data_IF_879674104792
#
_entry.id   IF_879674104792
#
_cell.length_a   1.000
_cell.length_b   1.000
_cell.length_c   1.000
_cell.angle_alpha   90.00
_cell.angle_beta   90.00
_cell.angle_gamma   90.00
#
_symmetry.space_group_name_H-M   'P 1'
#
loop_
_entity.id
_entity.type
_entity.pdbx_description
1 polymer ?
#
# COMPACT_ATOMS: atom_id res chain seq x y z
N UNK A 1 -30.85 16.52 -37.17
CA UNK A 1 -30.48 17.05 -36.82
C UNK A 1 -30.17 17.16 -34.77
N UNK A 2 -31.40 17.23 -34.46
CA UNK A 2 -31.74 17.18 -33.26
C UNK A 2 -31.38 15.91 -32.20
N UNK A 3 -31.55 14.92 -32.99
CA UNK A 3 -30.89 13.60 -32.30
C UNK A 3 -29.34 13.27 -32.15
N UNK A 4 -28.85 13.27 -33.53
CA UNK A 4 -27.92 13.40 -33.85
C UNK A 4 -26.73 14.32 -32.65
N UNK A 5 -27.62 15.32 -32.16
CA UNK A 5 -27.10 16.15 -31.42
C UNK A 5 -26.67 16.03 -29.68
N UNK A 6 -28.23 15.29 -29.94
CA UNK A 6 -28.53 14.20 -28.36
C UNK A 6 -27.67 13.02 -28.07
N UNK A 7 -27.47 12.20 -29.38
CA UNK A 7 -26.09 11.29 -28.82
C UNK A 7 -25.02 11.59 -28.74
N UNK A 8 -24.58 12.85 -29.60
CA UNK A 8 -23.11 13.17 -29.79
C UNK A 8 -22.98 14.27 -28.10
N UNK A 9 -23.77 14.76 -27.73
CA UNK A 9 -24.07 15.15 -26.22
C UNK A 9 -24.02 13.62 -25.03
N UNK A 10 -24.84 13.01 -25.06
CA UNK A 10 -24.71 11.95 -24.40
C UNK A 10 -23.30 11.18 -24.40
N UNK A 11 -22.58 11.33 -25.89
CA UNK A 11 -21.23 10.62 -25.96
C UNK A 11 -20.30 11.50 -25.06
N UNK A 12 -20.27 13.16 -25.61
CA UNK A 12 -19.44 13.90 -24.66
C UNK A 12 -19.32 13.80 -22.95
N UNK A 13 -20.77 13.48 -22.47
CA UNK A 13 -21.06 13.70 -21.53
C UNK A 13 -20.12 11.76 -20.91
N UNK A 14 -20.52 10.68 -21.38
CA UNK A 14 -20.05 9.72 -21.02
C UNK A 14 -18.28 9.54 -21.29
N UNK A 15 -18.32 10.11 -22.10
CA UNK A 15 -16.42 10.53 -22.32
C UNK A 15 -15.72 11.43 -20.60
N UNK A 16 -16.75 12.33 -21.05
CA UNK A 16 -15.56 13.14 -19.59
C UNK A 16 -15.85 13.20 -18.20
N UNK A 17 -17.33 11.88 -18.28
CA UNK A 17 -16.98 11.02 -16.83
C UNK A 17 -16.45 10.30 -16.67
N UNK A 18 -16.00 9.56 -17.57
CA UNK A 18 -15.38 8.11 -17.26
C UNK A 18 -13.80 8.69 -17.56
N UNK A 19 -13.52 9.55 -18.34
CA UNK A 19 -11.29 9.87 -18.62
C UNK A 19 -11.19 10.32 -17.34
N UNK A 20 -11.58 11.11 -16.43
CA UNK A 20 -10.44 10.69 -14.85
C UNK A 20 -9.76 9.15 -14.84
N UNK A 21 -11.02 8.64 -14.75
CA UNK A 21 -10.81 7.25 -13.37
C UNK A 21 -10.00 6.41 -14.67
N UNK A 22 -10.26 6.29 -15.64
CA UNK A 22 -9.79 5.43 -16.87
C UNK A 22 -8.32 5.75 -17.11
N UNK A 23 -8.31 7.56 -16.99
CA UNK A 23 -6.70 7.33 -17.40
C UNK A 23 -6.17 7.45 -15.74
N UNK A 24 -6.08 7.06 -14.53
CA UNK A 24 -5.79 7.18 -13.16
C UNK A 24 -5.42 5.70 -13.40
N UNK A 25 -6.52 4.23 -13.55
CA UNK A 25 -6.24 3.26 -13.55
C UNK A 25 -5.27 2.94 -14.60
N UNK A 26 -5.03 3.56 -16.22
CA UNK A 26 -3.95 3.02 -16.94
C UNK A 26 -3.00 3.66 -16.38
N UNK A 27 -2.71 4.83 -15.71
CA UNK A 27 -1.56 5.11 -15.52
C UNK A 27 -1.24 3.96 -14.15
N UNK A 28 -2.22 3.49 -13.09
CA UNK A 28 -1.37 2.84 -12.76
C UNK A 28 -0.75 1.48 -12.87
N UNK A 29 -1.10 0.95 -14.18
CA UNK A 29 -0.87 -0.49 -14.58
C UNK A 29 0.69 -0.38 -15.01
N UNK A 30 0.93 1.38 -16.06
CA UNK A 30 1.96 1.58 -16.84
C UNK A 30 2.79 1.57 -15.42
N UNK A 31 2.59 2.00 -14.19
CA UNK A 31 3.65 2.48 -13.23
C UNK A 31 3.89 1.04 -12.54
N UNK A 32 2.77 0.08 -12.36
CA UNK A 32 2.91 -1.20 -11.89
C UNK A 32 4.37 -2.39 -12.71
N UNK A 33 3.90 -2.05 -13.72
CA UNK A 33 4.74 -2.53 -14.90
C UNK A 33 5.84 -1.63 -14.93
N UNK A 34 6.49 -0.52 -14.81
CA UNK A 34 7.60 -0.04 -14.61
C UNK A 34 8.31 -0.40 -12.96
N UNK A 35 7.61 -0.36 -12.20
CA UNK A 35 7.94 -0.88 -11.06
C UNK A 35 8.49 -2.14 -10.51
N UNK A 36 8.01 -3.06 -11.30
CA UNK A 36 7.88 -4.46 -11.40
C UNK A 36 8.90 -4.98 -12.48
N UNK A 37 9.53 -4.28 -13.12
CA UNK A 37 10.43 -4.19 -14.13
C UNK A 37 11.76 -3.95 -13.73
N UNK A 38 12.07 -2.39 -12.84
CA UNK A 38 13.46 -1.78 -12.47
C UNK A 38 13.40 -2.49 -10.80
N UNK A 39 12.47 -2.57 -10.13
CA UNK A 39 12.32 -3.55 -8.51
C UNK A 39 11.70 -5.63 -8.50
N UNK A 40 12.48 -5.76 -7.71
CA UNK A 40 11.77 -6.80 -6.49
C UNK A 40 12.19 -6.75 -5.13
N UNK A 41 10.77 -7.08 -5.05
CA UNK A 41 10.36 -7.06 -3.06
C UNK A 41 10.37 -8.37 -3.11
N UNK A 42 10.97 -8.70 -2.04
CA UNK A 42 11.04 -9.84 -1.50
C UNK A 42 10.48 -9.62 0.21
N UNK A 43 9.83 -10.02 0.55
CA UNK A 43 9.16 -10.07 2.24
C UNK A 43 9.61 -11.16 2.48
N UNK A 44 10.37 -10.69 4.17
CA UNK A 44 11.32 -11.32 4.79
C UNK A 44 10.58 -12.40 5.97
N UNK A 45 8.68 -12.07 6.26
CA UNK A 45 8.20 -12.62 7.52
C UNK A 45 7.19 -13.19 6.21
N UNK A 46 7.57 -13.78 5.29
CA UNK A 46 7.06 -15.17 5.25
C UNK A 46 7.22 -16.32 5.35
N UNK A 47 5.74 -17.32 5.58
CA UNK A 47 5.86 -18.92 5.82
C UNK A 47 5.57 -19.56 6.86
N UNK A 48 5.40 -20.69 6.85
CA UNK A 48 5.94 -20.98 8.02
C UNK A 48 6.97 -22.53 8.11
N UNK A 49 8.14 -22.57 8.87
CA UNK A 49 7.99 -21.83 10.35
C UNK A 49 8.35 -20.27 10.39
N UNK A 50 7.52 -19.93 11.19
CA UNK A 50 7.81 -17.92 11.50
C UNK A 50 9.29 -17.61 11.18
N UNK A 51 9.65 -16.71 10.54
CA UNK A 51 11.14 -15.97 10.71
C UNK A 51 11.42 -15.39 11.76
N UNK A 52 12.57 -15.78 12.32
CA UNK A 52 12.99 -15.14 13.67
C UNK A 52 13.05 -13.78 13.48
N UNK A 53 13.21 -13.21 14.51
CA UNK A 53 12.65 -11.47 14.70
C UNK A 53 13.97 -10.40 14.85
N UNK A 54 15.25 -11.57 15.17
CA UNK A 54 16.82 -11.57 14.67
C UNK A 54 17.36 -12.01 12.96
N UNK A 55 16.83 -10.63 11.97
CA UNK A 55 17.33 -11.20 10.87
C UNK A 55 19.09 -10.27 10.83
N UNK A 56 19.46 -11.05 9.93
CA UNK A 56 20.97 -10.97 9.13
C UNK A 56 21.10 -10.88 8.01
N UNK A 57 21.98 -9.26 7.73
CA UNK A 57 22.14 -8.55 6.01
C UNK A 57 23.42 -8.51 5.64
N UNK A 58 24.15 -9.01 5.14
CA UNK A 58 25.02 -8.75 4.61
C UNK A 58 26.11 -8.78 5.99
N UNK A 59 26.37 -9.45 7.07
CA UNK A 59 27.12 -9.07 8.48
C UNK A 59 26.23 -8.59 8.86
N UNK A 60 25.38 -8.12 8.73
CA UNK A 60 24.59 -6.85 9.81
C UNK A 60 23.29 -7.35 10.77
N UNK A 61 23.03 -7.73 12.40
CA UNK A 61 22.36 -8.19 12.55
C UNK A 61 21.49 -7.05 13.00
N UNK A 62 20.01 -7.23 12.85
CA UNK A 62 18.79 -6.04 12.83
C UNK A 62 17.85 -7.00 13.73
N UNK A 63 17.45 -6.36 14.82
CA UNK A 63 16.65 -7.09 16.19
C UNK A 63 15.60 -6.71 16.37
N UNK A 64 14.46 -6.68 16.50
CA UNK A 64 13.25 -6.04 17.76
C UNK A 64 13.42 -6.64 19.21
N UNK A 65 13.65 -5.75 19.67
CA UNK A 65 13.66 -5.77 21.73
C UNK A 65 12.13 -5.05 22.08
N UNK A 66 11.38 -6.00 22.34
CA UNK A 66 10.07 -5.99 23.05
C UNK A 66 9.92 -5.33 24.14
N UNK A 67 9.16 -4.54 24.72
CA UNK A 67 9.19 -4.27 26.12
C UNK A 67 7.63 -4.13 26.47
N UNK A 68 6.77 -5.18 26.56
CA UNK A 68 5.09 -5.08 27.21
C UNK A 68 4.72 -4.38 28.28
N UNK A 69 4.25 -3.13 28.06
CA UNK A 69 3.74 -2.03 28.52
C UNK A 69 2.66 -2.45 29.52
N UNK A 70 1.50 -3.01 29.12
CA UNK A 70 0.23 -3.18 29.28
C UNK A 70 -0.04 -4.95 29.25
N UNK A 71 0.53 -5.74 30.32
CA UNK A 71 -0.41 -6.83 30.55
C UNK A 71 -1.71 -7.64 30.30
N UNK A 72 -2.97 -6.66 30.30
CA UNK A 72 -3.91 -7.30 29.90
C UNK A 72 -3.83 -7.50 28.05
N UNK A 73 -4.18 -8.81 27.90
CA UNK A 73 -4.58 -8.91 25.99
C UNK A 73 -5.79 -8.27 26.12
N UNK A 74 -5.86 -7.84 24.42
CA UNK A 74 -7.21 -7.72 24.13
C UNK A 74 -7.27 -9.16 22.60
N UNK A 75 -8.31 -8.80 22.27
CA UNK A 75 -8.58 -9.79 20.96
C UNK A 75 -8.40 -8.65 19.76
N UNK A 76 -8.33 -8.50 18.83
CA UNK A 76 -8.30 -7.71 18.02
C UNK A 76 -9.13 -8.09 16.97
N UNK A 77 -9.78 -7.45 16.37
CA UNK A 77 -10.88 -8.12 14.79
C UNK A 77 -10.90 -9.10 14.23
N UNK A 78 -9.30 -9.46 14.02
CA UNK A 78 -9.04 -10.55 13.03
C UNK A 78 -8.49 -12.08 14.48
N UNK A 79 -9.15 -12.01 15.41
CA UNK A 79 -9.42 -12.98 16.65
C UNK A 79 -7.73 -13.18 17.00
N UNK A 80 -6.97 -12.60 17.20
CA UNK A 80 -5.34 -12.27 17.15
C UNK A 80 -5.05 -12.35 18.87
N UNK A 81 -4.83 -12.43 19.71
CA UNK A 81 -4.47 -12.11 21.25
C UNK A 81 -3.56 -10.92 20.74
N UNK A 82 -3.57 -9.66 21.68
CA UNK A 82 -2.63 -8.54 21.04
C UNK A 82 -2.65 -7.88 22.39
N UNK A 83 -1.36 -7.79 22.50
CA UNK A 83 -0.66 -6.70 23.80
C UNK A 83 -0.51 -5.55 23.42
N UNK A 84 0.21 -4.29 24.16
CA UNK A 84 1.24 -3.01 24.58
C UNK A 84 2.15 -3.15 24.67
N UNK A 85 2.82 -2.92 23.71
CA UNK A 85 4.72 -2.90 24.20
C UNK A 85 4.77 -1.55 22.71
N UNK A 86 6.27 -1.59 23.83
CA UNK A 86 7.43 -0.41 23.15
C UNK A 86 8.10 -1.52 22.21
N UNK A 87 8.46 -1.09 21.44
CA UNK A 87 9.70 -2.00 20.07
C UNK A 87 10.58 -1.24 19.83
N UNK A 88 12.05 -1.33 20.19
CA UNK A 88 13.21 -1.13 19.61
C UNK A 88 13.31 -1.49 18.65
N UNK A 89 14.11 -0.96 17.58
CA UNK A 89 14.85 -1.30 16.60
C UNK A 89 16.30 -1.30 16.80
N UNK A 90 17.13 -2.27 16.63
CA UNK A 90 18.31 -2.48 16.99
C UNK A 90 19.05 -2.80 15.43
N UNK A 91 20.09 -2.02 15.26
CA UNK A 91 21.21 -2.91 14.34
C UNK A 91 22.41 -2.77 14.74
N UNK A 92 23.61 -4.01 15.09
CA UNK A 92 24.26 -4.20 15.32
C UNK A 92 24.76 -3.36 16.96
N UNK A 93 23.20 -4.04 17.64
CA UNK A 93 23.20 -3.78 19.35
C UNK A 93 22.34 -2.07 19.37
N UNK A 94 22.94 -1.24 18.14
CA UNK A 94 22.55 -0.24 18.64
C UNK A 94 21.14 0.36 17.92
N UNK A 95 20.17 0.88 19.05
CA UNK A 95 18.67 1.39 18.72
C UNK A 95 18.88 2.10 18.07
N UNK A 96 18.56 1.96 16.51
CA UNK A 96 18.42 3.02 15.48
C UNK A 96 17.09 3.48 15.45
N UNK A 97 15.45 2.88 16.40
CA UNK A 97 14.53 3.74 16.47
C UNK A 97 13.35 2.67 17.70
N UNK A 98 12.67 3.45 17.69
CA UNK A 98 11.57 3.04 18.91
C UNK A 98 10.11 3.53 18.45
N UNK A 99 9.39 2.48 18.12
CA UNK A 99 7.50 2.19 17.94
C UNK A 99 7.12 2.24 19.62
N UNK A 100 6.33 3.13 20.27
CA UNK A 100 6.29 3.65 21.31
C UNK A 100 4.40 2.99 21.46
N UNK A 101 3.88 2.20 22.54
CA UNK A 101 2.77 1.96 22.81
C UNK A 101 2.40 0.84 21.39
N UNK A 102 2.97 0.16 20.47
CA UNK A 102 2.33 -0.73 19.37
C UNK A 102 1.65 -1.76 19.73
N UNK A 103 0.72 -2.08 19.31
CA UNK A 103 -0.02 -3.72 19.59
C UNK A 103 0.63 -4.77 18.93
N UNK A 104 1.01 -6.00 19.15
CA UNK A 104 1.82 -6.83 19.25
C UNK A 104 1.05 -8.46 19.25
N UNK A 105 1.09 -9.42 18.51
CA UNK A 105 0.21 -10.46 18.25
C UNK A 105 1.22 -11.63 19.35
N UNK A 106 0.79 -12.05 20.55
CA UNK A 106 1.33 -12.14 21.18
C UNK A 106 1.30 -13.86 21.31
N UNK A 107 0.82 -14.41 20.48
CA UNK A 107 0.19 -15.84 20.10
C UNK A 107 1.34 -16.43 18.90
N UNK A 108 1.96 -15.43 18.11
CA UNK A 108 2.31 -15.11 17.08
C UNK A 108 3.82 -15.93 17.30
N UNK A 109 4.98 -15.66 16.32
CA UNK A 109 6.18 -16.12 16.60
C UNK A 109 6.95 -15.43 15.81
N UNK A 110 8.16 -14.59 16.35
CA UNK A 110 9.39 -13.88 15.13
C UNK A 110 8.32 -13.13 14.79
N UNK A 111 8.98 -12.52 13.63
CA UNK A 111 8.66 -11.33 13.27
C UNK A 111 6.88 -11.30 12.56
N UNK A 112 5.95 -12.51 12.47
CA UNK A 112 4.96 -12.49 12.32
C UNK A 112 4.03 -11.70 13.90
N UNK A 113 4.47 -11.77 14.81
CA UNK A 113 4.39 -10.75 15.71
C UNK A 113 4.00 -9.32 15.42
N UNK A 114 4.36 -8.42 14.98
CA UNK A 114 4.54 -7.47 14.62
C UNK A 114 3.96 -7.38 13.20
N UNK A 115 3.30 -7.62 12.62
CA UNK A 115 2.08 -7.76 11.45
C UNK A 115 1.23 -6.31 11.64
N UNK A 116 1.43 -5.82 10.43
CA UNK A 116 0.90 -4.30 10.04
C UNK A 116 1.55 -3.24 11.05
N UNK A 117 2.73 -3.56 12.18
CA UNK A 117 3.67 -2.50 12.49
C UNK A 117 5.21 -2.64 12.01
N UNK A 118 5.61 -3.46 11.56
CA UNK A 118 6.71 -3.81 11.57
C UNK A 118 6.88 -4.46 10.35
N UNK A 119 7.52 -3.92 9.07
CA UNK A 119 7.84 -5.09 8.11
C UNK A 119 9.43 -5.14 7.20
N UNK A 120 9.78 -6.45 7.52
CA UNK A 120 11.58 -6.21 6.79
C UNK A 120 11.22 -6.76 5.02
N UNK A 121 12.05 -6.16 4.46
CA UNK A 121 11.96 -6.38 2.85
C UNK A 121 13.27 -6.56 2.67
N UNK A 122 13.54 -7.32 1.19
CA UNK A 122 14.72 -7.11 0.65
C UNK A 122 14.33 -6.70 -0.61
N UNK A 123 14.97 -5.44 -1.09
CA UNK A 123 14.54 -4.38 -2.60
C UNK A 123 16.11 -4.70 -3.05
N UNK A 124 15.60 -5.86 -4.20
CA UNK A 124 16.71 -6.22 -5.68
C UNK A 124 16.00 -4.39 -6.50
N UNK A 125 17.38 -4.04 -6.26
CA UNK A 125 17.44 -2.84 -8.45
C UNK A 125 17.73 -3.86 -9.21
N UNK A 126 17.31 -4.24 -9.71
CA UNK A 126 17.11 -4.83 -11.21
C UNK A 126 18.30 -4.43 -12.53
N UNK A 127 18.26 -3.30 -12.19
CA UNK A 127 19.23 -2.51 -12.94
C UNK A 127 20.36 -2.04 -12.78
N UNK A 128 20.45 -1.92 -11.51
CA UNK A 128 21.93 -1.48 -10.62
C UNK A 128 22.83 -3.24 -9.92
N UNK A 129 21.84 -4.18 -10.16
CA UNK A 129 22.32 -5.32 -9.59
C UNK A 129 22.84 -5.05 -8.10
N UNK A 130 21.84 -4.37 -7.16
CA UNK A 130 21.98 -3.81 -6.05
C UNK A 130 20.89 -4.51 -5.08
N UNK A 131 21.31 -5.30 -4.02
CA UNK A 131 20.64 -5.33 -2.92
C UNK A 131 20.20 -4.36 -1.78
N UNK A 132 19.19 -3.81 -1.10
CA UNK A 132 18.95 -3.04 -0.23
C UNK A 132 17.86 -3.94 1.08
N UNK A 133 18.20 -4.01 2.09
CA UNK A 133 17.70 -4.39 3.30
C UNK A 133 16.93 -3.45 3.82
N UNK A 134 15.66 -3.44 3.88
CA UNK A 134 14.67 -2.00 3.89
C UNK A 134 13.52 -2.30 5.27
N UNK A 135 13.75 -1.71 6.37
CA UNK A 135 12.80 -1.55 7.61
C UNK A 135 11.96 -0.56 6.92
N UNK A 136 10.76 -1.09 7.10
CA UNK A 136 9.56 -0.22 6.82
C UNK A 136 8.75 -0.39 8.70
N UNK A 137 8.80 1.20 8.99
CA UNK A 137 7.93 1.14 10.37
C UNK A 137 6.82 1.92 10.38
N UNK A 138 5.68 1.40 10.76
CA UNK A 138 4.48 2.51 10.97
C UNK A 138 4.64 3.26 12.51
N UNK A 139 4.09 4.40 12.25
CA UNK A 139 4.74 5.18 13.51
C UNK A 139 3.08 5.61 13.77
N UNK A 140 2.24 5.77 13.03
CA UNK A 140 1.29 5.97 13.52
C UNK A 140 0.43 4.41 14.44
N UNK A 141 0.11 4.84 15.93
CA UNK A 141 -0.08 3.97 16.43
C UNK A 141 -1.91 3.80 15.81
N UNK A 142 -2.45 2.54 15.75
CA UNK A 142 -3.51 2.04 15.49
C UNK A 142 -4.22 0.81 17.06
N UNK A 143 -5.03 0.67 17.57
CA UNK A 143 -5.59 -0.34 18.27
C UNK A 143 -7.09 -0.19 17.75
N UNK A 144 -7.54 -1.19 16.96
CA UNK A 144 -8.33 -1.48 16.30
C UNK A 144 -9.20 -2.67 17.32
N UNK A 145 -10.52 -2.61 17.82
CA UNK A 145 -11.26 -3.45 18.57
C UNK A 145 -12.68 -3.55 18.09
N UNK A 146 -13.43 -4.39 17.97
CA UNK A 146 -14.79 -4.89 17.63
C UNK A 146 -15.34 -4.85 18.51
N UNK A 147 -16.83 -3.96 18.17
CA UNK A 147 -17.64 -3.84 19.44
C UNK A 147 -18.82 -4.66 18.84
N UNK A 148 -19.66 -4.98 20.13
CA UNK A 148 -20.84 -5.63 20.04
C UNK A 148 -21.96 -5.75 19.18
N UNK A 149 -21.88 -4.54 18.21
CA UNK A 149 -22.45 -4.69 17.02
C UNK A 149 -21.88 -4.67 16.14
N UNK A 150 -20.33 -5.19 16.09
CA UNK A 150 -19.62 -6.18 14.70
C UNK A 150 -19.03 -4.66 14.35
N UNK A 151 -19.07 -3.43 14.41
CA UNK A 151 -17.95 -2.26 14.46
C UNK A 151 -16.83 -2.31 14.36
N UNK A 152 -15.76 -2.23 13.89
CA UNK A 152 -14.31 -1.97 14.17
C UNK A 152 -14.44 -0.37 14.53
N UNK A 153 -13.89 -0.37 15.64
CA UNK A 153 -13.09 1.16 15.97
C UNK A 153 -11.95 1.26 16.43
N UNK A 154 -10.98 2.32 16.64
CA UNK A 154 -9.96 2.79 16.90
C UNK A 154 -8.92 2.63 15.61
N UNK A 155 -9.46 2.70 14.47
CA UNK A 155 -8.51 2.74 13.00
C UNK A 155 -8.22 3.92 13.28
N UNK A 156 -7.42 4.53 12.29
CA UNK A 156 -7.15 5.78 11.78
C UNK A 156 -7.09 5.57 10.81
N UNK A 157 -7.55 7.33 10.10
CA UNK A 157 -7.97 7.42 8.53
C UNK A 157 -6.45 7.04 7.93
N UNK A 158 -6.73 6.46 7.00
CA UNK A 158 -5.38 6.45 6.13
C UNK A 158 -4.21 7.53 5.84
N UNK A 159 -5.25 8.79 5.44
CA UNK A 159 -4.49 10.02 5.30
C UNK A 159 -3.47 10.54 6.47
N UNK A 160 -3.67 10.23 7.90
CA UNK A 160 -3.38 10.75 9.06
C UNK A 160 -2.50 9.98 9.70
N UNK A 161 -2.05 8.23 8.58
CA UNK A 161 -0.62 7.32 8.72
C UNK A 161 0.44 8.36 8.23
N UNK A 162 1.57 7.60 9.21
CA UNK A 162 2.54 8.23 9.23
C UNK A 162 3.59 7.02 9.04
N UNK A 163 4.85 6.98 8.43
CA UNK A 163 6.05 5.90 8.24
C UNK A 163 7.53 6.40 8.32
N UNK A 164 7.88 5.48 8.64
CA UNK A 164 9.71 5.90 8.51
C UNK A 164 9.60 4.79 7.62
N UNK A 165 10.85 4.64 7.07
CA UNK A 165 11.52 3.75 6.38
C UNK A 165 13.38 3.89 6.50
N UNK A 166 13.59 2.42 7.03
CA UNK A 166 15.06 2.75 6.67
C UNK A 166 15.61 1.34 5.43
N UNK A 167 16.70 2.18 5.17
CA UNK A 167 17.24 1.27 4.05
C UNK A 167 18.92 1.12 4.55
N UNK A 168 18.88 -0.23 4.53
CA UNK A 168 20.21 -0.83 4.87
C UNK A 168 21.11 -1.18 3.63
N UNK A 169 22.06 -0.84 2.74
CA UNK A 169 22.79 -1.30 1.63
C UNK A 169 24.11 -2.13 2.18
N UNK A 170 24.28 -2.42 0.94
CA UNK A 170 25.57 -3.84 1.30
C UNK A 170 26.76 -3.35 2.04
N UNK A 171 26.77 -2.06 2.11
CA UNK A 171 28.51 -1.30 2.37
C UNK A 171 28.02 -1.35 4.60
N UNK A 172 26.56 -1.49 4.53
CA UNK A 172 26.29 -1.38 6.09
C UNK A 172 26.01 0.35 6.34
N UNK A 173 25.88 1.09 5.61
CA UNK A 173 25.02 2.36 5.79
C UNK A 173 23.82 2.32 5.47
N UNK A 174 23.14 3.16 6.11
CA UNK A 174 21.65 3.08 6.91
C UNK A 174 21.33 4.36 6.52
N UNK A 175 20.62 4.61 5.58
CA UNK A 175 19.95 5.87 5.37
C UNK A 175 17.82 5.24 5.90
N UNK A 176 17.53 7.17 6.58
CA UNK A 176 16.21 6.61 6.89
C UNK A 176 15.43 8.20 6.34
N UNK A 177 14.28 7.75 6.67
CA UNK A 177 13.21 8.64 5.70
C UNK A 177 11.72 8.46 6.44
N UNK A 178 11.13 9.62 6.63
CA UNK A 178 9.68 9.89 7.17
C UNK A 178 9.24 10.12 5.81
N UNK A 179 7.96 9.49 5.88
CA UNK A 179 6.44 10.04 5.15
C UNK A 179 5.46 9.71 5.71
N UNK A 180 4.76 10.88 4.90
CA UNK A 180 3.14 10.87 5.61
C UNK A 180 2.51 9.97 3.85
N UNK A 181 1.79 9.35 4.80
CA UNK A 181 0.68 8.52 3.71
C UNK A 181 0.19 9.41 2.43
N UNK A 182 0.00 10.15 2.40
CA UNK A 182 -0.34 11.07 1.08
C UNK A 182 0.71 11.49 0.05
N UNK A 183 1.95 11.92 0.83
CA UNK A 183 3.02 12.23 0.55
C UNK A 183 3.96 11.40 -0.26
N UNK A 184 3.60 10.22 -0.30
CA UNK A 184 4.15 8.59 -0.67
C UNK A 184 4.61 8.96 -1.81
N UNK A 185 5.95 8.03 -2.15
CA UNK A 185 6.22 8.06 -3.76
C UNK A 185 5.92 6.27 -4.20
N UNK A 186 6.06 6.42 -5.74
CA UNK A 186 5.81 5.28 -6.34
C UNK A 186 6.87 3.99 -5.41
N UNK A 187 8.25 4.29 -5.03
CA UNK A 187 8.57 2.92 -4.51
C UNK A 187 7.87 2.55 -3.08
N UNK A 188 7.67 3.58 -2.49
CA UNK A 188 6.78 3.52 -0.99
C UNK A 188 5.54 2.85 -0.56
N UNK A 189 4.93 3.23 -1.98
CA UNK A 189 3.69 2.55 -2.09
C UNK A 189 3.44 1.01 -2.26
N UNK A 190 5.01 0.29 -3.33
CA UNK A 190 4.78 -0.44 -3.37
C UNK A 190 5.48 -1.83 -1.82
N UNK A 191 6.71 -0.99 -1.27
CA UNK A 191 7.33 -1.45 -0.25
C UNK A 191 5.99 -1.46 1.09
N UNK A 192 5.01 -0.32 1.38
CA UNK A 192 3.82 -0.43 2.12
C UNK A 192 3.36 -1.87 1.82
N UNK A 193 2.70 -1.62 0.41
CA UNK A 193 1.87 -3.05 -0.11
C UNK A 193 2.33 -4.42 0.16
N UNK A 194 3.92 -4.66 -0.04
CA UNK A 194 4.95 -5.70 0.51
C UNK A 194 4.86 -6.00 1.58
N UNK A 195 4.85 -5.22 2.25
CA UNK A 195 5.22 -5.31 3.85
C UNK A 195 3.62 -5.23 4.69
N UNK A 196 2.85 -5.53 4.25
CA UNK A 196 1.52 -5.45 4.87
C UNK A 196 1.51 -4.34 6.27
N UNK A 197 1.70 -3.24 6.23
CA UNK A 197 1.76 -2.39 6.78
C UNK A 197 0.41 -1.09 6.70
N UNK A 198 0.19 -1.41 5.63
CA UNK A 198 -1.32 -0.69 5.23
C UNK A 198 -2.35 -1.34 5.44
N UNK A 199 -3.51 -0.57 6.05
CA UNK A 199 -4.91 -1.10 5.99
C UNK A 199 -5.62 -2.14 5.09
N UNK A 200 -5.36 -2.16 3.84
CA UNK A 200 -5.88 -2.52 2.45
C UNK A 200 -4.40 -1.75 1.31
N UNK A 201 -4.55 -2.90 0.17
CA UNK A 201 -3.93 -2.76 -0.67
C UNK A 201 -4.20 -1.18 -1.32
N UNK A 202 -3.22 -0.35 -1.31
CA UNK A 202 -2.93 1.35 -2.10
C UNK A 202 -2.33 1.46 -3.64
N UNK A 203 -2.97 2.21 -4.41
CA UNK A 203 -2.57 2.62 -5.24
C UNK A 203 -1.75 3.82 -5.52
N UNK A 204 -0.84 4.10 -6.48
CA UNK A 204 0.08 5.32 -6.92
C UNK A 204 -1.22 6.10 -6.95
N UNK A 205 -2.60 7.00 -7.94
CA UNK A 205 -2.94 7.10 -8.51
C UNK A 205 -4.62 7.16 -7.78
N UNK A 206 -4.70 5.48 -7.76
CA UNK A 206 -5.86 5.34 -7.08
C UNK A 206 -6.07 3.99 -6.93
N UNK A 207 -7.01 3.69 -5.48
CA UNK A 207 -6.52 2.30 -4.81
C UNK A 207 -8.22 1.45 -5.57
N UNK A 208 -8.52 2.13 -7.04
CA UNK A 208 -9.34 1.01 -7.52
C UNK A 208 -9.06 -0.36 -7.92
N UNK A 209 -8.24 -0.06 -8.19
CA UNK A 209 -7.42 -1.92 -9.09
C UNK A 209 -7.66 -2.47 -7.87
N UNK A 210 -8.00 -2.08 -6.33
CA UNK A 210 -7.45 -2.96 -5.18
C UNK A 210 -9.19 -3.45 -4.51
N UNK A 211 -9.96 -2.26 -4.79
CA UNK A 211 -11.67 -2.52 -4.34
C UNK A 211 -11.84 -3.99 -5.23
N UNK A 212 -13.34 -4.93 -4.80
CA UNK A 212 -13.75 -5.97 -5.33
C UNK A 212 -14.18 -6.18 -6.65
N UNK A 213 -13.80 -6.70 -7.34
CA UNK A 213 -14.61 -6.77 -8.81
C UNK A 213 -16.50 -6.60 -8.80
N UNK A 214 -16.99 -5.47 -9.27
CA UNK A 214 -18.25 -6.03 -9.35
C UNK A 214 -18.41 -6.25 -11.28
N UNK A 215 -19.83 -6.68 -11.23
CA UNK A 215 -19.82 -6.50 -13.13
C UNK A 215 -19.58 -4.79 -13.32
N UNK A 216 -19.96 -4.13 -12.80
CA UNK A 216 -20.05 -2.69 -12.69
C UNK A 216 -18.77 -1.91 -13.07
N UNK A 217 -17.59 -2.59 -12.14
CA UNK A 217 -16.74 -2.00 -11.77
C UNK A 217 -15.29 -3.10 -11.47
N UNK A 218 -14.61 -3.13 -12.17
CA UNK A 218 -13.74 -1.68 -13.12
C UNK A 218 -14.53 -2.01 -15.07
N UNK A 219 -15.41 -3.03 -15.58
CA UNK A 219 -15.11 -3.26 -17.00
C UNK A 219 -16.07 -2.47 -17.72
N UNK A 220 -17.56 -1.97 -16.78
CA UNK A 220 -18.72 -1.40 -17.40
C UNK A 220 -17.95 -0.02 -16.90
N UNK A 221 -18.12 0.79 -16.02
CA UNK A 221 -17.19 1.54 -15.41
C UNK A 221 -16.03 1.69 -15.05
N UNK A 222 -14.78 2.36 -15.40
CA UNK A 222 -15.06 3.59 -16.65
C UNK A 222 -14.82 3.40 -18.14
N UNK A 223 -13.93 2.06 -18.04
CA UNK A 223 -13.79 1.60 -19.65
C UNK A 223 -15.05 1.70 -20.81
N UNK A 224 -15.61 0.67 -19.88
CA UNK A 224 -16.86 0.72 -21.00
C UNK A 224 -17.53 2.31 -21.35
N UNK A 225 -17.95 2.63 -20.62
CA UNK A 225 -18.41 4.01 -20.35
C UNK A 225 -17.64 4.70 -21.44
N UNK A 226 -16.46 4.90 -21.32
CA UNK A 226 -15.06 5.63 -22.09
C UNK A 226 -15.02 5.16 -23.31
N UNK A 227 -15.37 4.00 -23.75
CA UNK A 227 -15.13 3.51 -25.08
C UNK A 227 -16.32 3.86 -25.70
N UNK A 228 -17.65 3.47 -25.21
CA UNK A 228 -19.36 4.52 -25.80
C UNK A 228 -19.21 5.09 -25.66
N UNK A 229 -18.99 6.52 -24.85
CA UNK A 229 -18.98 7.77 -24.96
C UNK A 229 -17.85 8.72 -26.57
N UNK A 230 -16.76 7.64 -26.21
CA UNK A 230 -15.70 8.19 -27.35
C UNK A 230 -16.34 7.76 -28.75
N UNK A 231 -16.95 6.70 -29.14
CA UNK A 231 -17.90 6.40 -30.31
C UNK A 231 -19.30 7.05 -30.68
N UNK A 232 -19.92 7.34 -29.72
CA UNK A 232 -21.12 8.40 -30.16
C UNK A 232 -20.30 9.65 -30.40
N UNK A 233 -19.63 10.31 -29.56
CA UNK A 233 -18.87 11.81 -29.90
C UNK A 233 -18.58 11.38 -31.23
N UNK A 234 -17.58 10.56 -31.77
CA UNK A 234 -17.14 9.98 -33.12
C UNK A 234 -17.85 10.36 -34.05
N UNK A 235 -18.54 9.64 -33.80
CA UNK A 235 -20.08 9.14 -34.96
C UNK A 235 -21.19 9.96 -34.89
N UNK A 236 -21.53 10.39 -34.10
CA UNK A 236 -22.39 11.86 -34.09
C UNK A 236 -21.88 13.10 -34.62
N UNK A 237 -20.91 13.35 -34.44
CA UNK A 237 -20.07 14.81 -34.56
C UNK A 237 -20.57 15.66 -35.59
N UNK A 238 -21.02 16.60 -34.85
CA UNK A 238 -21.86 17.50 -35.66
C UNK A 238 -20.98 18.59 -37.24
N UNK A 239 -20.65 17.21 -38.16
CA UNK A 239 -19.59 17.99 -38.86
C UNK A 239 -20.34 19.18 -40.01
N UNK A 240 -20.08 19.92 -40.31
CA UNK A 240 -20.91 20.97 -41.30
C UNK A 240 -20.38 20.63 -42.22
N UNK A 241 -21.03 20.43 -42.79
CA UNK A 241 -20.20 19.85 -44.92
C UNK A 241 -20.39 21.11 -45.14
N UNK A 242 -18.95 21.40 -45.58
CA UNK A 242 -18.58 22.93 -46.12
C UNK A 242 -18.71 21.86 -47.44
N UNK A 243 -19.96 22.96 -47.76
CA UNK A 243 -20.28 22.97 -49.42
C UNK A 243 -19.03 23.33 -50.39
N UNK A 244 -18.64 22.60 -51.03
CA UNK A 244 -17.97 22.66 -52.41
C UNK A 244 -18.67 23.50 -53.56
#
# INVERSE_FOLDING_TARGET
>A
MKKKLVFFLIGITLFLISLPMSTKMIMELIHNQKMNEHYKITKVNEGYPATQSTYNFQDHIIEVEETIKEEKSFIDPWENKTVIADLSIKLDGENIDTLINHPIRVAEKGLNRYYGEIAYLILEDKKEEKSQFIILLKKTREVQKEMPNGDIVGGVPAEKLKYKLYTLNEKGNINSQSFDFNERDALQTELLNAGGVVPYSIGYYTDAWEWYPSLLFPLLFPFLTFIIGLILTLVFLPLRRVKK
#
